data_IF_194508690702
#
_entry.id   IF_194508690702
#
_cell.length_a   1.000
_cell.length_b   1.000
_cell.length_c   1.000
_cell.angle_alpha   90.00
_cell.angle_beta   90.00
_cell.angle_gamma   90.00
#
_symmetry.space_group_name_H-M   'P 1'
#
loop_
_entity.id
_entity.type
_entity.pdbx_description
1 polymer ?
#
# COMPACT_ATOMS: atom_id res chain seq x y z
N UNK A 1 13.70 10.69 9.43
CA UNK A 1 14.40 10.84 8.96
C UNK A 1 14.47 10.48 7.38
N UNK A 2 13.94 9.30 7.12
CA UNK A 2 13.96 8.86 5.80
C UNK A 2 12.76 9.64 5.09
N UNK A 3 11.42 9.17 5.62
CA UNK A 3 10.35 9.93 5.04
C UNK A 3 10.36 10.71 5.19
N UNK A 4 10.88 12.52 6.18
CA UNK A 4 10.72 13.37 5.95
C UNK A 4 11.40 14.01 5.08
N UNK A 5 12.18 13.74 4.81
CA UNK A 5 12.89 13.82 3.52
C UNK A 5 11.99 13.45 1.93
N UNK A 6 11.65 12.73 1.82
CA UNK A 6 10.30 12.14 0.80
C UNK A 6 8.86 13.06 1.04
N UNK A 7 8.57 13.39 2.07
CA UNK A 7 7.94 14.87 2.22
C UNK A 7 8.16 15.94 1.90
N UNK A 8 9.32 15.91 2.19
CA UNK A 8 9.77 18.02 1.83
C UNK A 8 9.97 17.72 0.22
N UNK A 9 10.91 16.88 -0.45
CA UNK A 9 11.00 16.39 -1.80
C UNK A 9 9.42 16.34 -2.75
N UNK A 10 8.44 15.82 -1.82
CA UNK A 10 7.06 16.46 -2.47
C UNK A 10 6.75 17.02 -2.13
N UNK A 11 6.42 17.86 -1.41
CA UNK A 11 6.37 19.63 -0.64
C UNK A 11 7.21 20.47 -1.92
N UNK A 12 8.42 20.67 -1.84
CA UNK A 12 8.52 21.12 -3.13
C UNK A 12 8.06 20.78 -4.42
N UNK A 13 8.17 19.92 -4.93
CA UNK A 13 7.78 19.53 -6.07
C UNK A 13 6.29 20.38 -6.40
N UNK A 14 5.79 20.34 -5.64
CA UNK A 14 4.15 20.71 -5.37
C UNK A 14 4.34 21.86 -5.79
N UNK A 15 4.96 22.69 -4.61
CA UNK A 15 5.03 24.39 -4.58
C UNK A 15 5.69 25.39 -6.09
N UNK A 16 6.21 24.05 -6.97
CA UNK A 16 6.60 24.75 -8.19
C UNK A 16 6.44 24.24 -8.88
N UNK A 17 5.27 23.69 -9.40
CA UNK A 17 4.51 23.16 -9.97
C UNK A 17 4.97 22.09 -11.22
N UNK A 18 6.24 21.21 -10.33
CA UNK A 18 7.27 20.07 -11.21
C UNK A 18 6.12 19.44 -11.77
N UNK A 19 6.42 18.66 -12.97
CA UNK A 19 5.81 17.48 -13.38
C UNK A 19 6.01 16.56 -13.30
N UNK A 20 7.42 16.54 -12.71
CA UNK A 20 8.23 15.30 -12.30
C UNK A 20 7.48 14.30 -11.19
N UNK A 21 7.93 13.23 -10.98
CA UNK A 21 7.39 12.15 -10.36
C UNK A 21 8.09 11.93 -9.55
N UNK A 22 7.71 11.64 -7.95
CA UNK A 22 8.65 11.23 -7.32
C UNK A 22 8.60 9.44 -6.93
N UNK A 23 9.47 9.17 -7.08
CA UNK A 23 10.02 7.18 -6.94
C UNK A 23 10.66 6.97 -5.91
N UNK A 24 10.04 6.57 -5.13
CA UNK A 24 10.26 6.15 -3.55
C UNK A 24 10.86 4.48 -3.86
N UNK A 25 12.23 4.47 -3.41
CA UNK A 25 12.97 3.64 -3.35
C UNK A 25 13.50 3.16 -1.80
N UNK A 26 14.21 1.59 -1.83
CA UNK A 26 14.59 1.21 -0.75
C UNK A 26 13.21 1.23 0.09
N UNK A 27 12.29 0.18 -0.05
CA UNK A 27 11.41 -0.05 0.14
C UNK A 27 11.75 -1.20 0.65
N UNK A 28 11.67 -1.65 2.14
CA UNK A 28 12.14 -2.82 2.62
C UNK A 28 10.93 -3.76 3.81
N UNK A 29 9.56 -2.87 3.98
CA UNK A 29 8.57 -3.36 4.36
C UNK A 29 7.11 -2.61 4.39
N UNK A 30 6.14 -3.01 4.67
CA UNK A 30 4.62 -2.63 4.81
C UNK A 30 4.64 -0.95 4.90
N UNK A 31 5.44 -0.53 6.40
CA UNK A 31 5.07 0.34 6.74
C UNK A 31 5.81 1.38 6.04
N UNK A 32 7.40 1.04 5.00
CA UNK A 32 7.45 2.03 4.40
C UNK A 32 6.50 2.77 3.07
N UNK A 33 6.20 1.32 2.77
CA UNK A 33 5.09 1.70 1.65
C UNK A 33 3.87 2.47 1.79
N UNK A 34 3.20 2.52 2.99
CA UNK A 34 2.27 3.34 3.74
C UNK A 34 2.51 4.75 4.49
N UNK A 35 4.18 4.74 4.70
CA UNK A 35 4.43 6.35 5.08
C UNK A 35 5.51 7.05 3.62
N UNK A 36 5.63 6.36 2.64
CA UNK A 36 6.31 6.81 1.24
C UNK A 36 4.48 7.73 0.62
N UNK A 37 3.87 6.90 0.54
CA UNK A 37 2.46 7.03 0.15
C UNK A 37 1.81 8.56 0.61
N UNK A 38 2.07 8.36 2.09
CA UNK A 38 1.47 9.40 3.18
C UNK A 38 2.27 10.34 3.06
N UNK A 39 3.36 10.36 3.06
CA UNK A 39 4.65 11.68 2.09
C UNK A 39 4.34 12.08 0.72
N UNK A 40 3.67 11.79 -0.15
CA UNK A 40 2.95 12.18 -1.11
C UNK A 40 3.80 11.29 -2.35
N UNK A 41 4.71 10.48 -1.99
CA UNK A 41 4.98 9.68 -3.44
C UNK A 41 4.77 9.68 -4.44
N UNK A 42 4.81 9.36 -5.79
CA UNK A 42 3.67 9.15 -6.91
C UNK A 42 3.84 7.38 -7.03
N UNK A 43 5.29 7.23 -7.28
CA UNK A 43 5.54 5.89 -7.74
C UNK A 43 6.16 5.07 -6.50
N UNK A 44 6.03 3.37 -6.47
CA UNK A 44 6.55 2.61 -5.22
C UNK A 44 7.74 1.99 -5.58
N UNK A 45 9.30 1.22 -5.59
CA UNK A 45 9.75 0.55 -5.96
C UNK A 45 10.01 -0.17 -4.96
N UNK A 46 9.72 -1.76 -4.86
CA UNK A 46 9.77 -2.27 -3.95
C UNK A 46 10.28 -4.14 -4.05
N UNK A 47 10.88 -4.78 -3.43
CA UNK A 47 10.95 -6.59 -3.27
C UNK A 47 9.24 -6.84 -3.50
N UNK A 48 9.34 -8.21 -4.63
CA UNK A 48 7.99 -8.78 -4.67
C UNK A 48 7.59 -9.29 -3.57
N UNK A 49 8.39 -9.88 -2.17
CA UNK A 49 8.12 -10.53 -1.06
C UNK A 49 7.38 -8.99 -0.20
N UNK A 50 7.58 -8.06 -0.30
CA UNK A 50 7.20 -6.45 0.40
C UNK A 50 5.81 -6.14 -0.13
N UNK A 51 5.36 -6.50 -1.37
CA UNK A 51 4.10 -6.93 -2.40
C UNK A 51 3.31 -7.44 -1.94
N UNK A 52 4.00 -8.73 -1.72
CA UNK A 52 3.01 -10.12 -1.17
C UNK A 52 1.76 -9.74 0.58
N UNK A 53 3.28 -9.20 0.89
CA UNK A 53 2.65 -8.82 2.43
C UNK A 53 1.63 -7.46 3.02
N UNK A 54 2.01 -6.84 1.50
CA UNK A 54 0.66 -5.47 1.32
C UNK A 54 -0.75 -5.76 1.17
N UNK A 55 -0.93 -7.31 0.46
CA UNK A 55 -2.24 -7.68 -0.12
C UNK A 55 -2.51 -8.73 1.15
N UNK A 56 -1.69 -9.22 1.94
CA UNK A 56 -2.34 -10.79 2.89
C UNK A 56 -2.94 -9.42 4.19
N UNK A 57 -3.96 -10.25 4.56
CA UNK A 57 -4.12 -9.74 6.25
C UNK A 57 -5.25 -10.52 6.98
N UNK A 58 -4.54 -11.24 7.59
CA UNK A 58 -5.18 -12.29 8.81
C UNK A 58 -7.49 -12.03 8.92
N UNK A 59 -7.71 -10.78 8.91
CA UNK A 59 -8.83 -10.77 9.18
C UNK A 59 -9.36 -10.89 8.01
N UNK A 60 -8.85 -10.57 6.61
CA UNK A 60 -9.40 -10.78 5.50
C UNK A 60 -9.61 -11.93 5.01
N UNK A 61 -8.73 -13.07 5.35
CA UNK A 61 -8.81 -14.42 5.31
C UNK A 61 -9.78 -14.93 6.02
N UNK A 62 -9.86 -14.56 7.45
CA UNK A 62 -10.99 -15.18 8.41
C UNK A 62 -12.52 -14.67 7.83
N UNK A 63 -12.51 -13.65 7.16
CA UNK A 63 -13.66 -12.67 6.67
C UNK A 63 -14.21 -13.52 5.49
N UNK A 64 -13.25 -13.28 4.85
CA UNK A 64 -13.71 -14.63 3.41
C UNK A 64 -14.25 -16.41 3.78
N UNK A 65 -13.60 -16.57 4.47
CA UNK A 65 -13.70 -18.50 5.41
C UNK A 65 -15.25 -17.81 5.66
N UNK A 66 -15.79 -17.04 6.41
CA UNK A 66 -17.07 -17.28 7.18
C UNK A 66 -18.41 -16.42 6.43
N UNK A 67 -17.72 -15.53 5.28
CA UNK A 67 -18.78 -15.79 4.19
C UNK A 67 -18.90 -16.91 3.36
N UNK A 68 -17.84 -17.16 2.73
CA UNK A 68 -18.30 -18.75 2.00
C UNK A 68 -19.07 -19.99 2.68
N UNK A 69 -18.79 -19.93 4.23
CA UNK A 69 -19.62 -20.84 4.97
C UNK A 69 -21.27 -20.16 5.76
N UNK A 70 -21.30 -19.05 5.51
CA UNK A 70 -22.72 -18.65 5.54
C UNK A 70 -23.46 -18.90 4.15
N UNK A 71 -22.39 -18.43 2.78
CA UNK A 71 -23.40 -18.84 1.56
C UNK A 71 -23.69 -20.23 1.41
N UNK A 72 -22.82 -21.14 1.77
CA UNK A 72 -23.46 -22.50 2.02
C UNK A 72 -24.50 -22.97 2.36
N UNK A 73 -24.48 -22.07 3.61
CA UNK A 73 -25.99 -22.85 4.72
C UNK A 73 -27.01 -21.93 4.42
N UNK A 74 -26.89 -20.91 3.53
CA UNK A 74 -27.94 -19.91 2.61
C UNK A 74 -28.76 -21.15 1.44
N UNK A 75 -28.52 -21.91 1.30
CA UNK A 75 -29.04 -22.86 0.40
C UNK A 75 -29.13 -22.48 -1.26
N UNK A 76 -28.31 -20.85 -1.13
CA UNK A 76 -28.55 -20.11 -2.61
C UNK A 76 -27.93 -20.12 -3.64
N UNK A 77 -28.25 -21.00 -4.61
CA UNK A 77 -27.58 -21.92 -6.36
C UNK A 77 -27.44 -20.49 -7.10
N UNK A 78 -25.93 -20.85 -7.30
CA UNK A 78 -25.85 -19.56 -8.50
C UNK A 78 -26.28 -20.67 -9.89
#
# INVERSE_FOLDING_TARGET
VGMDLIRDICQIYKNYGYKTQVLAASIRNPIHVIDAAKAGAHVATMPYSVLQMLIKHPLTDIGLKKFLEDWEKSGSKI
#
